data_IF_114443809988
#
_entry.id   IF_114443809988
#
_cell.length_a   1.000
_cell.length_b   1.000
_cell.length_c   1.000
_cell.angle_alpha   90.00
_cell.angle_beta   90.00
_cell.angle_gamma   90.00
#
_symmetry.space_group_name_H-M   'P 1'
#
loop_
_entity.id
_entity.type
_entity.pdbx_description
1 polymer ?
#
# COMPACT_ATOMS: atom_id res chain seq x y z
N UNK A 1 -31.12 12.42 6.49
CA UNK A 1 -29.61 12.08 6.00
C UNK A 1 -28.73 12.76 6.72
N UNK A 2 -27.70 12.16 7.88
CA UNK A 2 -26.71 12.26 8.54
C UNK A 2 -25.51 11.66 7.97
N UNK A 3 -24.64 13.34 6.96
CA UNK A 3 -23.27 13.41 6.23
C UNK A 3 -22.38 12.55 7.09
N UNK A 4 -22.16 11.13 7.59
CA UNK A 4 -20.44 10.69 7.94
C UNK A 4 -19.69 11.20 7.09
N UNK A 5 -18.84 12.00 8.05
CA UNK A 5 -17.69 12.41 7.22
C UNK A 5 -16.34 11.33 6.85
N UNK A 6 -17.30 10.55 5.57
CA UNK A 6 -16.34 9.59 5.24
C UNK A 6 -15.69 10.61 3.64
N UNK A 7 -14.54 9.60 3.20
CA UNK A 7 -13.83 10.18 2.20
C UNK A 7 -14.76 10.33 0.74
N UNK A 8 -14.46 11.65 0.48
CA UNK A 8 -14.84 12.22 -1.67
C UNK A 8 -14.41 11.53 -2.31
N UNK A 9 -14.49 10.47 -2.79
CA UNK A 9 -14.18 10.08 -4.14
C UNK A 9 -13.10 11.12 -5.24
N UNK A 10 -14.56 11.61 -5.68
CA UNK A 10 -13.65 12.16 -6.83
C UNK A 10 -12.59 13.54 -6.01
N UNK A 11 -13.00 13.52 -5.25
CA UNK A 11 -11.91 14.67 -4.10
C UNK A 11 -10.94 13.78 -3.95
N UNK A 12 -10.33 12.30 -3.84
CA UNK A 12 -9.37 11.55 -3.79
C UNK A 12 -8.75 11.57 -5.52
N UNK A 13 -9.41 11.21 -5.92
CA UNK A 13 -9.15 11.34 -7.80
C UNK A 13 -8.44 12.44 -8.39
N UNK A 14 -9.50 13.66 -7.91
CA UNK A 14 -8.88 14.99 -8.66
C UNK A 14 -7.62 14.99 -7.76
N UNK A 15 -7.29 14.90 -6.76
CA UNK A 15 -6.03 14.75 -5.74
C UNK A 15 -4.94 14.01 -6.35
N UNK A 16 -5.17 13.08 -6.90
CA UNK A 16 -4.78 11.83 -7.31
C UNK A 16 -3.69 12.43 -8.98
N UNK A 17 -4.94 13.30 -9.71
CA UNK A 17 -4.55 13.58 -11.43
C UNK A 17 -3.87 14.49 -11.05
N UNK A 18 -3.53 15.56 -9.87
CA UNK A 18 -3.64 16.79 -9.98
C UNK A 18 -1.99 16.27 -9.06
N UNK A 19 -1.59 15.81 -8.54
CA UNK A 19 -0.15 15.76 -7.83
C UNK A 19 0.01 13.94 -8.39
N UNK A 20 0.27 14.00 -9.66
CA UNK A 20 0.38 12.85 -10.55
C UNK A 20 2.39 12.32 -11.26
N UNK A 21 2.71 13.58 -11.41
CA UNK A 21 4.31 13.68 -11.98
C UNK A 21 5.12 14.84 -10.44
N UNK A 22 6.61 13.86 -9.87
CA UNK A 22 7.61 14.02 -8.97
C UNK A 22 7.77 16.03 -9.61
N UNK A 23 7.99 15.97 -11.02
CA UNK A 23 8.86 17.04 -11.42
C UNK A 23 8.09 18.05 -11.64
N UNK A 24 6.77 18.38 -11.48
CA UNK A 24 5.53 19.59 -11.52
C UNK A 24 5.30 19.53 -9.99
N UNK A 25 4.06 19.39 -9.73
CA UNK A 25 3.19 19.73 -8.86
C UNK A 25 3.32 18.34 -7.43
N UNK A 26 4.15 17.17 -8.00
CA UNK A 26 4.47 16.78 -6.75
C UNK A 26 4.00 14.83 -7.17
N UNK A 27 4.11 14.28 -6.34
CA UNK A 27 3.12 12.71 -6.60
C UNK A 27 2.66 12.50 -5.42
N UNK A 28 1.45 12.49 -5.12
CA UNK A 28 0.64 11.48 -4.56
C UNK A 28 1.18 10.33 -4.35
N UNK A 29 0.84 9.72 -3.07
CA UNK A 29 1.75 8.27 -2.46
C UNK A 29 0.09 7.96 -1.31
N UNK A 30 -0.93 7.17 -1.53
CA UNK A 30 -2.06 7.10 -0.83
C UNK A 30 -1.29 5.61 0.08
N UNK A 31 -1.92 5.34 1.25
CA UNK A 31 -1.66 4.49 1.84
C UNK A 31 -3.55 3.91 2.18
N UNK A 32 -3.37 2.48 1.73
CA UNK A 32 -4.68 2.09 1.71
C UNK A 32 -4.86 0.95 3.34
N UNK A 33 -5.71 0.91 4.23
CA UNK A 33 -6.59 1.92 4.45
C UNK A 33 -5.87 3.05 4.94
N UNK A 34 -4.67 3.08 5.81
CA UNK A 34 -4.12 3.94 6.67
C UNK A 34 -2.14 3.62 6.49
N UNK A 35 -1.68 4.95 7.29
CA UNK A 35 -0.19 4.32 7.47
C UNK A 35 0.12 2.91 8.05
N UNK A 36 -0.75 2.34 8.94
CA UNK A 36 -0.47 1.35 9.74
C UNK A 36 -0.60 0.01 8.28
N UNK A 37 -0.76 0.27 7.56
CA UNK A 37 -0.83 -0.87 6.27
C UNK A 37 1.00 -0.93 5.58
N UNK A 38 1.60 -0.17 6.15
CA UNK A 38 3.10 -0.27 5.98
C UNK A 38 3.93 -1.37 6.93
N UNK A 39 3.11 -1.53 8.48
CA UNK A 39 4.18 -2.48 9.37
C UNK A 39 2.83 -3.58 9.27
N UNK A 40 2.12 -3.85 8.54
CA UNK A 40 1.34 -4.97 8.16
C UNK A 40 2.29 -6.32 8.17
N UNK A 41 2.96 -6.69 8.27
CA UNK A 41 3.16 -7.80 7.75
C UNK A 41 3.47 -8.62 9.13
N UNK A 42 3.48 -10.43 8.98
CA UNK A 42 3.61 -10.89 9.50
C UNK A 42 5.33 -11.85 10.32
N UNK A 43 5.58 -11.59 8.83
CA UNK A 43 7.56 -11.68 8.79
C UNK A 43 7.62 -10.75 7.97
N UNK A 44 9.34 -11.30 7.48
CA UNK A 44 9.55 -10.40 6.34
C UNK A 44 10.84 -11.25 5.72
N UNK A 45 10.20 -11.80 4.70
CA UNK A 45 9.32 -11.38 4.11
C UNK A 45 7.66 -12.25 4.11
N UNK A 46 6.71 -11.69 3.83
CA UNK A 46 5.73 -12.02 4.64
C UNK A 46 4.77 -12.86 3.37
N UNK A 47 4.69 -14.17 2.86
CA UNK A 47 4.26 -14.60 1.78
C UNK A 47 2.99 -15.09 1.95
N UNK A 48 1.81 -14.70 2.52
CA UNK A 48 0.46 -14.28 2.71
C UNK A 48 -0.08 -12.55 2.59
N UNK A 49 1.24 -11.90 2.01
CA UNK A 49 0.83 -10.18 2.67
C UNK A 49 -0.26 -9.92 1.27
N UNK A 50 0.53 -10.61 0.25
CA UNK A 50 -1.05 -10.64 -1.58
C UNK A 50 -1.98 -10.62 -1.03
N UNK A 51 -2.59 -11.43 -0.05
CA UNK A 51 -4.11 -11.90 0.05
C UNK A 51 -4.79 -10.35 0.94
N UNK A 52 -3.49 -9.85 1.94
CA UNK A 52 -3.99 -9.04 3.23
C UNK A 52 -5.23 -8.08 2.45
N UNK A 53 -6.38 -7.59 3.45
CA UNK A 53 -7.50 -7.40 2.95
C UNK A 53 -7.85 -6.90 4.55
N UNK A 54 -8.42 -5.78 4.21
CA UNK A 54 -9.34 -4.96 5.49
C UNK A 54 -11.00 -4.60 4.89
N UNK A 55 -11.66 -5.10 6.27
CA UNK A 55 -13.28 -4.73 5.69
C UNK A 55 -13.43 -3.34 6.07
N UNK A 56 -14.82 -2.70 5.23
CA UNK A 56 -15.14 -0.87 6.06
C UNK A 56 -15.52 -1.16 7.45
N UNK A 57 -16.16 -2.44 7.41
CA UNK A 57 -17.03 -2.33 8.92
C UNK A 57 -15.61 -2.30 10.16
N UNK A 58 -14.62 -2.84 9.73
CA UNK A 58 -13.39 -2.90 10.79
C UNK A 58 -12.49 -1.22 11.21
N UNK A 59 -12.74 -0.90 9.63
CA UNK A 59 -12.29 0.98 9.86
C UNK A 59 -13.50 1.76 10.62
N UNK A 60 -14.71 1.67 10.23
CA UNK A 60 -15.50 2.29 10.83
C UNK A 60 -15.23 1.72 12.98
N UNK A 61 -15.11 0.86 12.80
CA UNK A 61 -15.16 0.49 14.52
C UNK A 61 -13.64 0.87 15.46
N UNK A 62 -12.73 1.46 14.06
CA UNK A 62 -11.62 1.55 14.38
C UNK A 62 -10.27 0.70 15.06
N UNK A 63 -10.69 -0.81 14.21
CA UNK A 63 -9.90 -1.74 14.91
C UNK A 63 -8.89 -2.19 14.25
N UNK A 64 -9.00 -1.59 13.01
CA UNK A 64 -7.68 -2.07 12.64
C UNK A 64 -5.99 -2.04 12.45
N UNK A 65 -5.96 -0.64 13.50
CA UNK A 65 -4.68 0.14 14.04
C UNK A 65 -4.35 -1.42 15.42
N UNK A 66 -5.70 -1.39 15.91
CA UNK A 66 -5.29 -2.67 16.97
C UNK A 66 -4.66 -4.27 16.01
N UNK A 67 -5.25 -4.71 15.20
CA UNK A 67 -4.92 -5.78 14.48
C UNK A 67 -3.85 -5.96 14.32
N UNK A 68 -3.10 -4.81 13.27
CA UNK A 68 -1.72 -4.17 12.54
C UNK A 68 -1.17 -4.53 14.01
N UNK A 69 -1.17 -4.01 15.28
CA UNK A 69 -0.45 -3.98 16.34
C UNK A 69 0.04 -5.52 16.56
N UNK A 70 -1.46 -5.98 17.00
CA UNK A 70 -1.35 -7.76 17.15
C UNK A 70 -0.45 -8.78 16.24
N UNK A 71 -0.49 -8.54 14.86
CA UNK A 71 -0.30 -9.59 13.57
C UNK A 71 1.14 -8.95 13.69
N UNK A 72 1.63 -7.71 13.71
CA UNK A 72 3.14 -7.41 13.33
C UNK A 72 4.12 -7.62 14.33
N UNK A 73 5.29 -8.40 13.71
CA UNK A 73 6.05 -9.16 14.50
C UNK A 73 6.61 -9.39 15.65
N UNK A 74 4.94 -9.91 16.15
CA UNK A 74 4.56 -9.79 18.20
C UNK A 74 4.32 -8.63 18.47
N UNK A 75 4.36 -7.52 17.90
CA UNK A 75 3.94 -6.44 18.75
C UNK A 75 4.44 -5.47 19.03
N UNK A 76 5.85 -5.89 18.42
CA UNK A 76 7.24 -4.78 18.42
C UNK A 76 7.25 -3.87 17.16
N UNK A 77 6.94 -2.28 17.04
CA UNK A 77 7.56 -1.97 15.73
C UNK A 77 8.47 -1.61 15.53
N UNK A 78 9.59 -1.76 16.87
CA UNK A 78 11.19 -0.85 16.88
C UNK A 78 11.64 -2.18 16.40
N UNK A 79 11.35 -3.44 16.26
CA UNK A 79 11.92 -4.40 15.10
C UNK A 79 11.48 -5.07 13.78
N UNK A 80 10.42 -3.75 13.19
CA UNK A 80 10.23 -3.82 12.39
C UNK A 80 11.01 -3.20 11.10
N UNK A 81 11.64 -3.92 9.62
CA UNK A 81 12.27 -3.52 8.72
C UNK A 81 13.74 -2.63 9.45
N UNK A 82 14.64 -3.09 10.64
CA UNK A 82 15.25 -2.87 10.82
C UNK A 82 16.91 -2.59 9.94
N UNK A 83 16.94 -3.37 9.26
CA UNK A 83 18.04 -3.46 8.11
C UNK A 83 17.38 -2.74 6.52
N UNK A 84 18.47 -2.09 5.51
CA UNK A 84 18.08 -2.36 4.54
C UNK A 84 17.41 -3.09 3.62
N UNK A 85 17.94 -4.35 3.77
CA UNK A 85 17.23 -5.55 3.44
C UNK A 85 15.59 -6.12 3.63
N UNK A 86 15.55 -5.60 5.18
CA UNK A 86 13.88 -5.79 5.34
C UNK A 86 13.49 -4.83 4.92
N UNK A 87 13.82 -3.79 4.91
CA UNK A 87 13.41 -2.24 4.35
C UNK A 87 12.93 -2.62 2.78
N UNK A 88 13.27 -3.17 2.35
CA UNK A 88 13.62 -3.01 0.50
C UNK A 88 12.57 -4.26 0.59
N UNK A 89 12.43 -5.82 1.19
CA UNK A 89 11.28 -6.77 0.99
C UNK A 89 10.45 -5.77 1.31
N UNK A 90 10.13 -5.00 2.20
CA UNK A 90 8.82 -4.49 2.46
C UNK A 90 8.00 -3.81 1.53
N UNK A 91 8.91 -3.21 1.11
CA UNK A 91 8.48 -1.79 -0.28
C UNK A 91 8.52 -2.53 -1.53
N UNK A 92 9.33 -3.84 -1.90
CA UNK A 92 9.30 -4.64 -3.37
C UNK A 92 7.91 -5.49 -2.93
N UNK A 93 7.10 -5.99 -1.45
CA UNK A 93 6.22 -6.95 -1.63
C UNK A 93 4.55 -5.64 -1.82
N UNK A 94 4.85 -4.58 -1.54
CA UNK A 94 3.72 -3.54 -1.42
C UNK A 94 4.13 -3.25 -2.55
N UNK A 95 4.77 -3.38 -3.72
CA UNK A 95 5.01 -2.85 -5.13
C UNK A 95 4.56 -3.90 -6.15
N UNK A 96 4.77 -5.31 -5.54
CA UNK A 96 4.58 -6.69 -6.43
C UNK A 96 3.02 -6.44 -5.76
N UNK A 97 2.39 -6.36 -4.94
CA UNK A 97 1.12 -5.91 -4.74
C UNK A 97 0.06 -5.52 -5.39
N UNK A 98 0.58 -4.06 -5.57
CA UNK A 98 0.24 -2.40 -6.57
C UNK A 98 0.41 -3.32 -8.14
N UNK A 99 1.36 -3.77 -8.45
CA UNK A 99 1.66 -4.50 -9.85
C UNK A 99 0.22 -5.41 -9.99
N UNK A 100 0.11 -6.34 -8.95
CA UNK A 100 -0.80 -7.16 -9.21
C UNK A 100 -2.54 -6.74 -9.18
N UNK A 101 -2.19 -5.73 -8.64
CA UNK A 101 -3.68 -5.02 -8.63
C UNK A 101 -4.28 -4.74 -10.12
N UNK A 102 -3.21 -3.88 -10.60
CA UNK A 102 -3.31 -2.96 -11.91
C UNK A 102 -3.03 -4.18 -13.38
N UNK A 103 -2.63 -5.13 -12.88
CA UNK A 103 -2.32 -6.22 -14.05
C UNK A 103 -3.16 -7.22 -13.39
N UNK A 104 -4.15 -8.32 -14.42
CA UNK A 104 -4.30 -9.65 -14.08
C UNK A 104 -3.28 -10.51 -13.92
N UNK A 105 -1.63 -10.22 -13.80
CA UNK A 105 -0.90 -11.23 -13.83
C UNK A 105 -0.13 -10.34 -12.47
N UNK A 106 0.20 -11.71 -11.35
CA UNK A 106 1.13 -11.84 -10.44
C UNK A 106 2.80 -11.42 -10.80
N UNK A 107 2.94 -10.46 -10.26
CA UNK A 107 4.59 -10.34 -10.26
C UNK A 107 4.97 -10.83 -8.81
N UNK A 108 5.80 -11.89 -8.69
CA UNK A 108 6.73 -11.89 -7.13
C UNK A 108 7.77 -10.93 -6.98
N UNK A 109 7.44 -10.39 -5.68
CA UNK A 109 8.10 -8.98 -5.14
C UNK A 109 10.01 -9.48 -5.09
N UNK A 110 10.27 -10.68 -5.53
CA UNK A 110 12.06 -10.60 -5.43
C UNK A 110 12.68 -10.88 -7.27
N UNK A 111 11.25 -10.07 -8.22
CA UNK A 111 11.67 -10.43 -9.34
C UNK A 111 11.55 -8.56 -9.70
N UNK A 112 12.89 -8.53 -10.71
CA UNK A 112 13.90 -7.22 -11.12
C UNK A 112 12.58 -6.58 -11.75
N UNK A 113 11.86 -6.74 -12.55
CA UNK A 113 10.64 -6.20 -12.96
C UNK A 113 9.80 -4.90 -11.66
N UNK A 114 9.22 -5.59 -10.66
CA UNK A 114 8.57 -5.26 -9.40
C UNK A 114 9.10 -3.93 -9.17
N UNK A 115 10.02 -2.84 -9.57
CA UNK A 115 10.73 -1.88 -9.21
C UNK A 115 10.33 -1.01 -10.43
N UNK A 116 9.35 -1.17 -11.20
CA UNK A 116 8.65 -0.82 -12.25
C UNK A 116 7.57 0.43 -11.57
N UNK A 117 7.56 1.74 -13.10
CA UNK A 117 6.79 2.29 -12.16
C UNK A 117 5.06 1.64 -12.14
N UNK A 118 4.08 2.51 -11.12
CA UNK A 118 2.94 1.92 -10.47
C UNK A 118 2.27 3.23 -11.10
N UNK A 119 0.79 2.58 -11.83
CA UNK A 119 -0.34 4.00 -12.10
C UNK A 119 -0.95 4.44 -10.79
N UNK A 120 -0.46 5.27 -9.84
CA UNK A 120 -1.58 5.28 -8.46
C UNK A 120 -3.10 6.01 -8.70
N UNK A 121 -3.23 6.44 -10.36
CA UNK A 121 -4.59 6.34 -10.31
C UNK A 121 -5.83 5.35 -10.22
N UNK A 122 -4.70 4.28 -11.50
CA UNK A 122 -5.83 2.59 -11.25
C UNK A 122 -5.44 2.23 -10.16
N UNK A 123 -4.71 2.57 -9.28
CA UNK A 123 -4.83 1.89 -7.47
C UNK A 123 -5.52 2.73 -7.06
N UNK A 124 -5.36 3.65 -7.13
CA UNK A 124 -6.90 4.32 -6.36
C UNK A 124 -8.44 3.80 -6.73
N UNK A 125 -8.54 3.94 -8.32
CA UNK A 125 -9.74 3.56 -8.91
C UNK A 125 -10.25 2.36 -8.60
N UNK A 126 -9.22 1.18 -8.46
CA UNK A 126 -9.26 0.01 -8.02
C UNK A 126 -10.03 -0.36 -6.64
N UNK A 127 -8.75 0.36 -5.86
CA UNK A 127 -9.24 0.42 -4.12
C UNK A 127 -10.89 0.96 -3.82
N UNK A 128 -11.01 1.93 -4.52
CA UNK A 128 -12.65 3.06 -4.58
C UNK A 128 -13.45 1.69 -5.32
N UNK A 129 -13.39 0.91 -6.02
CA UNK A 129 -14.64 -0.22 -6.91
C UNK A 129 -14.46 -0.98 -6.19
N UNK A 130 -13.39 -1.84 -5.65
CA UNK A 130 -13.62 -3.02 -4.30
C UNK A 130 -14.18 -2.01 -2.80
N UNK A 131 -13.76 -0.94 -2.53
CA UNK A 131 -14.80 -0.56 -1.39
C UNK A 131 -16.44 -0.60 -1.67
N UNK A 132 -16.60 -0.04 -2.65
CA UNK A 132 -18.26 0.30 -3.65
C UNK A 132 -18.65 -1.23 -3.69
N UNK A 133 -17.92 -2.16 -4.06
CA UNK A 133 -18.57 -3.52 -4.31
C UNK A 133 -18.76 -4.47 -3.21
N UNK A 134 -17.67 -4.56 -2.50
CA UNK A 134 -17.02 -5.33 -1.59
C UNK A 134 -17.16 -5.24 0.08
N UNK A 135 -17.60 -3.73 0.25
CA UNK A 135 -16.90 -2.76 1.48
C UNK A 135 -16.11 -3.53 2.18
N UNK A 136 -14.72 -3.35 1.02
CA UNK A 136 -12.77 -3.89 1.27
C UNK A 136 -12.17 -3.52 0.35
N UNK A 137 -11.07 -2.89 1.70
CA UNK A 137 -9.89 -2.44 0.47
C UNK A 137 -8.68 -3.37 0.77
N UNK A 138 -8.09 -3.38 -0.32
CA UNK A 138 -6.92 -3.92 -0.42
C UNK A 138 -5.42 -3.24 0.89
N UNK A 139 -5.10 -4.00 1.88
CA UNK A 139 -3.91 -3.46 2.40
C UNK A 139 -2.69 -3.32 1.47
N UNK A 140 -2.12 -2.18 1.32
CA UNK A 140 -1.07 -1.73 0.05
C UNK A 140 -0.59 -0.08 0.98
N UNK A 141 0.49 -0.13 1.39
CA UNK A 141 1.44 1.09 1.58
C UNK A 141 1.95 1.45 0.32
N UNK A 142 1.88 3.11 -0.11
CA UNK A 142 2.54 2.96 -1.34
C UNK A 142 3.65 4.49 -0.68
N UNK A 143 3.52 4.37 0.68
CA UNK A 143 4.63 5.66 1.12
C UNK A 143 6.23 5.27 0.77
N UNK A 144 6.72 3.99 0.39
CA UNK A 144 7.81 3.20 0.23
C UNK A 144 8.33 4.08 -0.64
N UNK A 145 7.35 4.15 -2.07
CA UNK A 145 6.99 3.75 -3.76
C UNK A 145 8.52 5.33 -3.75
N UNK A 146 8.40 5.94 -3.52
CA UNK A 146 9.16 7.45 -3.58
C UNK A 146 10.44 6.61 -4.09
N UNK A 147 10.96 5.82 -2.95
CA UNK A 147 12.27 5.47 -3.32
C UNK A 147 12.55 4.78 -4.70
N UNK A 148 11.73 3.95 -5.42
CA UNK A 148 11.71 3.64 -6.48
C UNK A 148 11.57 4.39 -7.55
N UNK A 149 10.73 5.78 -7.70
CA UNK A 149 10.88 6.69 -8.31
C UNK A 149 12.18 7.47 -8.19
N UNK A 150 13.04 7.57 -7.20
CA UNK A 150 13.95 8.53 -6.68
C UNK A 150 15.10 8.07 -6.79
N UNK A 151 15.62 6.88 -6.69
CA UNK A 151 16.50 6.12 -6.05
C UNK A 151 16.29 5.06 -6.29
N UNK A 152 16.15 3.86 -7.50
CA UNK A 152 15.42 2.56 -7.52
C UNK A 152 16.86 1.83 -7.25
N UNK A 153 18.27 2.15 -7.38
CA UNK A 153 19.27 1.64 -6.69
C UNK A 153 19.50 1.17 -5.09
N UNK A 154 18.98 2.08 -4.99
CA UNK A 154 18.55 1.82 -3.06
C UNK A 154 17.68 -0.24 -2.91
N UNK A 155 16.40 -0.21 -4.02
CA UNK A 155 15.47 -1.31 -3.78
C UNK A 155 16.15 -2.45 -4.36
N UNK A 156 17.62 -2.45 -5.04
CA UNK A 156 18.40 -3.84 -5.71
C UNK A 156 18.50 -4.70 -4.35
N UNK A 157 18.08 -6.35 -4.49
CA UNK A 157 18.90 -7.21 -3.76
C UNK A 157 19.98 -7.59 -4.09
N UNK A 158 20.81 -7.83 -2.66
CA UNK A 158 22.24 -7.94 -2.42
C UNK A 158 22.58 -9.42 -2.62
#
# INVERSE_FOLDING_TARGET
MAGNPGYNSDVLLALQKHFSDSSDMGKLYLNYPMVEAFYHLKSIPDDDYYHRMTALAELKNKKYKLRVQQETLGSDYRKFAVSRDQMTIVIRQNMAKAHGLQSDERIDWSHDGVTQEIDHLKVLQLQLALLEKEEQLQVLSTCGFFIADYNPGFLKMT
#
